data_IF_690564270161
#
_entry.id   IF_690564270161
#
_cell.length_a   1.000
_cell.length_b   1.000
_cell.length_c   1.000
_cell.angle_alpha   90.00
_cell.angle_beta   90.00
_cell.angle_gamma   90.00
#
_symmetry.space_group_name_H-M   'P 1'
#
loop_
_entity.id
_entity.type
_entity.pdbx_description
1 polymer ?
#
# COMPACT_ATOMS: atom_id res chain seq x y z
N UNK A 1 65.95 71.85 16.11
CA UNK A 1 65.28 70.66 16.78
C UNK A 1 63.86 70.52 17.05
N UNK A 2 63.67 69.71 16.50
CA UNK A 2 62.42 68.74 15.77
C UNK A 2 61.47 67.91 17.21
N UNK A 3 61.01 68.60 17.85
CA UNK A 3 59.88 67.41 19.30
C UNK A 3 58.69 66.68 18.62
N UNK A 4 59.41 65.27 18.70
CA UNK A 4 58.25 64.09 18.27
C UNK A 4 57.61 64.04 19.50
N UNK A 5 56.11 64.80 18.85
CA UNK A 5 54.96 64.22 19.79
C UNK A 5 54.70 63.01 19.99
N UNK A 6 54.98 61.93 21.09
CA UNK A 6 54.80 60.13 21.49
C UNK A 6 52.46 60.91 21.37
N UNK A 7 52.10 60.67 20.74
CA UNK A 7 50.95 60.30 21.18
C UNK A 7 50.53 59.06 21.43
N UNK A 8 50.42 59.17 22.94
CA UNK A 8 49.77 57.67 23.75
C UNK A 8 48.40 57.58 23.55
N UNK A 9 48.14 56.20 22.81
CA UNK A 9 47.07 55.88 22.49
C UNK A 9 46.59 54.97 23.88
N UNK A 10 45.51 55.47 24.92
CA UNK A 10 45.37 55.38 25.79
C UNK A 10 44.71 54.19 25.40
N UNK A 11 44.99 53.03 25.51
CA UNK A 11 43.87 51.57 25.06
C UNK A 11 42.27 51.28 26.90
N UNK A 12 41.74 52.01 26.20
CA UNK A 12 40.77 51.71 27.40
C UNK A 12 40.45 50.17 27.26
N UNK A 13 40.64 49.09 28.19
CA UNK A 13 40.15 48.32 28.19
C UNK A 13 39.23 47.54 28.83
N UNK A 14 38.38 46.47 28.33
CA UNK A 14 36.67 46.47 28.68
C UNK A 14 36.56 46.25 29.85
N UNK A 15 35.39 46.61 30.21
CA UNK A 15 35.23 47.01 31.61
C UNK A 15 34.02 45.69 32.36
N UNK A 16 34.10 44.76 33.58
CA UNK A 16 33.72 43.46 33.88
C UNK A 16 32.17 43.92 33.49
N UNK A 17 31.77 44.71 34.13
CA UNK A 17 30.37 45.11 32.84
C UNK A 17 29.93 45.28 31.97
N UNK A 18 30.68 45.46 31.16
CA UNK A 18 30.19 45.47 29.66
C UNK A 18 30.57 44.07 28.90
N UNK A 19 31.86 43.34 29.61
CA UNK A 19 31.44 41.58 29.88
C UNK A 19 30.49 40.97 29.88
N UNK A 20 29.70 41.32 31.09
CA UNK A 20 28.77 40.49 31.29
C UNK A 20 27.30 40.52 30.51
N UNK A 21 27.51 42.07 30.57
CA UNK A 21 26.52 42.61 29.29
C UNK A 21 26.75 41.71 27.80
N UNK A 22 27.61 41.91 27.73
CA UNK A 22 27.54 41.40 26.52
C UNK A 22 27.69 39.58 26.11
N UNK A 23 27.97 39.03 27.47
CA UNK A 23 27.85 37.36 26.97
C UNK A 23 26.17 37.59 27.42
N UNK A 24 25.28 38.59 27.93
CA UNK A 24 24.09 38.09 28.14
C UNK A 24 23.30 38.27 27.00
N UNK A 25 23.70 39.36 26.15
CA UNK A 25 23.01 39.00 24.91
C UNK A 25 23.71 37.73 24.41
N UNK A 26 24.32 37.94 24.14
CA UNK A 26 25.22 36.46 23.48
C UNK A 26 24.47 35.12 23.67
N UNK A 27 23.91 35.24 25.03
CA UNK A 27 23.50 34.21 25.47
C UNK A 27 22.12 33.81 24.94
N UNK A 28 21.40 34.92 24.93
CA UNK A 28 19.94 35.36 24.46
C UNK A 28 19.90 34.71 22.91
N UNK A 29 20.90 35.90 22.23
CA UNK A 29 21.10 35.20 20.78
C UNK A 29 21.14 33.64 20.86
N UNK A 30 21.77 32.89 21.16
CA UNK A 30 21.96 31.71 21.27
C UNK A 30 21.33 30.92 21.04
N UNK A 31 20.62 30.94 22.47
CA UNK A 31 19.29 30.17 22.98
C UNK A 31 18.27 30.28 21.82
N UNK A 32 18.06 31.31 21.54
CA UNK A 32 17.14 31.96 20.42
C UNK A 32 17.32 31.13 19.04
N UNK A 33 18.47 31.09 18.45
CA UNK A 33 19.51 30.49 17.42
C UNK A 33 19.31 28.64 17.75
N UNK A 34 19.26 28.17 18.81
CA UNK A 34 19.48 26.87 18.99
C UNK A 34 17.65 26.86 18.69
N UNK A 35 16.91 27.11 19.66
CA UNK A 35 15.23 27.31 18.98
C UNK A 35 14.67 26.84 18.03
N UNK A 36 15.68 27.82 17.18
CA UNK A 36 15.08 28.00 15.54
C UNK A 36 15.36 26.71 15.13
N UNK A 37 17.11 26.46 15.21
CA UNK A 37 17.75 25.05 14.73
C UNK A 37 16.85 23.38 15.24
N UNK A 38 15.99 23.50 16.36
CA UNK A 38 15.70 22.59 17.06
C UNK A 38 14.00 22.66 16.45
N UNK A 39 13.63 23.70 15.86
CA UNK A 39 12.20 23.44 15.36
C UNK A 39 12.76 22.81 13.90
N UNK A 40 13.74 23.27 12.95
CA UNK A 40 13.92 23.44 11.76
C UNK A 40 14.08 21.67 11.73
N UNK A 41 14.70 21.46 12.72
CA UNK A 41 15.17 20.19 12.66
C UNK A 41 13.91 19.21 13.08
N UNK A 42 12.84 19.43 13.76
CA UNK A 42 11.78 18.37 14.32
C UNK A 42 10.75 18.26 12.94
N UNK A 43 10.70 19.96 12.20
CA UNK A 43 9.96 19.96 10.40
C UNK A 43 10.59 18.94 9.37
N UNK A 44 11.88 19.00 9.35
CA UNK A 44 12.67 18.42 8.85
C UNK A 44 12.42 16.87 8.81
N UNK A 45 12.58 16.36 10.19
CA UNK A 45 12.12 15.07 10.48
C UNK A 45 10.75 14.30 9.95
N UNK A 46 9.69 15.35 10.35
CA UNK A 46 8.28 15.60 10.14
C UNK A 46 7.87 15.41 8.42
N UNK A 47 8.84 15.80 7.57
CA UNK A 47 8.48 16.26 6.57
C UNK A 47 9.04 14.58 5.95
N UNK A 48 10.48 13.93 6.17
CA UNK A 48 11.02 13.19 6.23
C UNK A 48 9.82 11.43 6.52
N UNK A 49 9.26 11.52 7.14
CA UNK A 49 8.12 10.87 7.69
C UNK A 49 7.06 10.42 6.91
N UNK A 50 6.67 12.26 6.28
CA UNK A 50 5.60 11.84 5.44
C UNK A 50 6.35 11.17 3.78
N UNK A 51 7.26 11.79 3.59
CA UNK A 51 8.06 10.80 2.66
C UNK A 51 7.69 9.93 2.37
N UNK A 52 8.64 8.94 3.65
CA UNK A 52 8.97 7.95 3.45
C UNK A 52 7.36 6.93 3.32
N UNK A 53 6.18 7.36 4.52
CA UNK A 53 5.21 6.82 4.16
C UNK A 53 4.29 6.97 2.96
N UNK A 54 4.72 7.85 2.26
CA UNK A 54 4.58 8.28 0.91
C UNK A 54 4.85 7.38 -0.34
N UNK A 55 6.21 7.19 0.01
CA UNK A 55 7.01 6.60 -0.74
C UNK A 55 6.48 4.56 -0.52
N UNK A 56 6.04 4.16 0.83
CA UNK A 56 6.00 2.68 1.11
C UNK A 56 4.09 2.71 0.36
N UNK A 57 3.41 3.59 0.74
CA UNK A 57 1.82 3.87 -0.25
C UNK A 57 1.99 3.30 -1.19
N UNK A 58 2.95 3.83 -1.62
CA UNK A 58 3.12 3.70 -3.81
C UNK A 58 3.85 2.69 -4.24
N UNK A 59 4.40 2.04 -3.23
CA UNK A 59 5.43 1.13 -4.20
C UNK A 59 4.09 -0.09 -3.60
N UNK A 60 3.25 -0.24 -2.90
CA UNK A 60 2.23 -0.88 -2.20
C UNK A 60 1.23 -0.96 -3.75
N UNK A 61 1.02 0.18 -4.03
CA UNK A 61 -0.49 0.57 -4.91
C UNK A 61 0.35 0.22 -6.48
N UNK A 62 1.51 0.42 -6.70
CA UNK A 62 2.14 0.20 -8.01
C UNK A 62 2.14 -1.37 -8.12
N UNK A 63 2.48 -2.20 -7.02
CA UNK A 63 2.26 -3.94 -6.87
C UNK A 63 0.87 -4.27 -7.12
N UNK A 64 0.20 -3.69 -6.29
CA UNK A 64 -1.40 -4.29 -6.73
C UNK A 64 -1.75 -3.93 -7.97
N UNK A 65 -1.59 -2.95 -8.87
CA UNK A 65 -2.03 -2.87 -10.00
C UNK A 65 -1.10 -3.87 -10.60
N UNK A 66 0.07 -3.79 -11.03
CA UNK A 66 0.87 -4.80 -11.69
C UNK A 66 -0.04 -6.52 -11.42
N UNK A 67 -0.60 -6.77 -10.26
CA UNK A 67 -1.14 -8.07 -9.95
C UNK A 67 -2.82 -7.94 -10.30
N UNK A 68 -2.99 -7.42 -10.28
CA UNK A 68 -4.55 -6.61 -10.50
C UNK A 68 -4.68 -6.79 -12.46
N UNK A 69 -3.83 -6.18 -12.85
CA UNK A 69 -3.48 -6.28 -14.40
C UNK A 69 -3.78 -7.85 -14.97
N UNK A 70 -3.21 -8.87 -13.82
CA UNK A 70 -2.97 -10.24 -14.01
C UNK A 70 -3.97 -10.98 -13.69
N UNK A 71 -5.00 -10.68 -12.80
CA UNK A 71 -6.28 -11.23 -12.98
C UNK A 71 -6.72 -11.96 -13.73
N UNK A 72 -7.00 -13.27 -13.30
CA UNK A 72 -8.09 -14.13 -14.70
C UNK A 72 -6.90 -14.63 -15.51
N UNK A 73 -5.76 -14.58 -15.88
CA UNK A 73 -4.95 -14.79 -16.93
C UNK A 73 -4.04 -15.91 -16.00
N UNK A 74 -4.11 -16.88 -16.61
CA UNK A 74 -4.38 -17.26 -17.71
C UNK A 74 -6.21 -18.22 -17.88
N UNK A 75 -6.72 -17.74 -18.66
CA UNK A 75 -8.13 -18.64 -18.80
C UNK A 75 -8.46 -19.35 -19.48
N UNK A 76 -9.49 -19.85 -18.73
CA UNK A 76 -10.21 -21.45 -19.42
C UNK A 76 -10.00 -21.68 -21.27
N UNK A 77 -9.97 -20.24 -21.55
CA UNK A 77 -10.26 -19.83 -22.95
C UNK A 77 -8.53 -20.33 -23.38
N UNK A 78 -7.78 -20.27 -23.01
CA UNK A 78 -6.04 -20.14 -23.19
C UNK A 78 -5.78 -21.40 -23.16
N UNK A 79 -6.37 -22.23 -22.14
CA UNK A 79 -5.79 -23.79 -21.92
C UNK A 79 -6.45 -24.74 -23.05
N UNK A 80 -5.63 -25.49 -23.57
CA UNK A 80 -6.56 -26.66 -24.17
C UNK A 80 -6.61 -27.69 -23.51
N UNK A 81 -8.23 -28.24 -23.51
CA UNK A 81 -8.72 -28.51 -22.82
C UNK A 81 -8.86 -30.13 -23.39
N UNK A 82 -8.62 -30.04 -24.62
CA UNK A 82 -8.74 -31.34 -25.68
C UNK A 82 -7.56 -32.77 -25.21
N UNK A 83 -8.68 -33.87 -24.65
CA UNK A 83 -7.50 -34.56 -24.49
C UNK A 83 -6.68 -35.17 -25.57
N UNK A 84 -7.32 -35.10 -26.74
CA UNK A 84 -6.97 -35.81 -27.76
C UNK A 84 -5.85 -34.90 -28.32
N UNK A 85 -5.30 -33.96 -27.71
CA UNK A 85 -4.23 -33.25 -28.57
C UNK A 85 -2.84 -32.64 -27.61
N UNK A 86 -3.56 -32.52 -26.07
CA UNK A 86 -2.93 -32.57 -24.85
C UNK A 86 -2.57 -32.93 -23.61
N UNK A 87 -3.52 -34.57 -23.65
CA UNK A 87 -3.45 -35.62 -22.59
C UNK A 87 -3.91 -34.64 -21.33
N UNK A 88 -4.85 -33.86 -21.46
CA UNK A 88 -5.30 -33.20 -20.55
C UNK A 88 -6.45 -33.57 -19.80
N UNK A 89 -6.02 -34.34 -18.89
CA UNK A 89 -6.84 -35.00 -17.89
C UNK A 89 -7.38 -33.97 -16.86
N UNK A 90 -8.73 -33.12 -16.61
CA UNK A 90 -9.27 -32.55 -15.45
C UNK A 90 -8.97 -33.18 -14.57
N UNK A 91 -8.04 -32.44 -13.53
CA UNK A 91 -7.92 -32.68 -12.42
C UNK A 91 -8.82 -32.73 -11.48
N UNK A 92 -9.75 -31.84 -11.23
CA UNK A 92 -11.55 -32.39 -10.91
C UNK A 92 -12.68 -32.23 -11.37
N UNK A 93 -13.10 -33.08 -11.51
CA UNK A 93 -14.34 -33.17 -12.43
C UNK A 93 -15.50 -32.35 -12.78
N UNK A 94 -15.48 -31.68 -11.40
CA UNK A 94 -16.36 -29.91 -11.55
C UNK A 94 -15.99 -29.38 -10.07
N UNK A 95 -16.18 -28.35 -9.97
CA UNK A 95 -15.91 -27.48 -10.43
C UNK A 95 -14.45 -27.09 -11.46
N UNK A 96 -14.43 -26.58 -12.57
CA UNK A 96 -12.93 -26.48 -12.85
C UNK A 96 -12.07 -25.30 -11.93
N UNK A 97 -12.66 -24.71 -11.51
CA UNK A 97 -12.01 -23.34 -10.54
C UNK A 97 -11.30 -24.22 -9.80
N UNK A 98 -11.12 -25.25 -9.85
CA UNK A 98 -10.34 -26.18 -8.87
C UNK A 98 -9.08 -26.92 -9.88
N UNK A 99 -8.77 -26.35 -11.45
CA UNK A 99 -7.77 -26.50 -11.92
C UNK A 99 -7.03 -25.49 -11.52
N UNK A 100 -5.22 -26.03 -11.31
CA UNK A 100 -4.37 -25.06 -11.46
C UNK A 100 -3.69 -24.19 -12.33
N UNK A 101 -4.08 -24.91 -13.49
CA UNK A 101 -3.53 -24.46 -14.66
C UNK A 101 -4.42 -23.00 -15.14
N UNK A 102 -5.52 -23.30 -14.43
CA UNK A 102 -6.18 -21.89 -15.00
C UNK A 102 -6.61 -20.93 -14.12
N UNK A 103 -6.53 -19.40 -14.22
CA UNK A 103 -7.40 -18.45 -13.28
C UNK A 103 -8.25 -18.31 -13.45
N UNK A 104 -9.20 -18.12 -12.05
CA UNK A 104 -10.64 -17.91 -12.43
C UNK A 104 -11.07 -16.50 -12.50
N UNK A 105 -9.58 -15.27 -11.91
CA UNK A 105 -10.26 -14.36 -11.59
C UNK A 105 -10.15 -13.88 -10.08
N UNK A 106 -10.92 -12.83 -9.85
CA UNK A 106 -11.38 -12.39 -8.94
C UNK A 106 -12.41 -13.71 -7.69
N UNK A 107 -11.81 -13.93 -6.70
CA UNK A 107 -12.43 -14.77 -5.77
C UNK A 107 -13.53 -14.57 -4.78
N UNK A 108 -12.93 -13.35 -3.96
CA UNK A 108 -13.50 -12.61 -3.15
C UNK A 108 -13.44 -11.77 -3.18
N UNK A 109 -14.45 -10.14 -2.53
CA UNK A 109 -14.47 -9.09 -2.38
C UNK A 109 -14.78 -8.97 -1.21
N UNK A 110 -14.02 -7.54 -0.69
CA UNK A 110 -14.60 -7.08 0.58
C UNK A 110 -14.01 -5.69 1.31
N UNK A 111 -14.01 -4.81 1.84
CA UNK A 111 -13.64 -3.72 1.87
C UNK A 111 -12.22 -3.47 2.51
N UNK A 112 -11.96 -4.46 3.08
CA UNK A 112 -10.38 -4.81 3.59
C UNK A 112 -9.66 -5.59 3.36
N UNK A 113 -10.55 -6.89 2.44
CA UNK A 113 -9.80 -8.24 1.77
C UNK A 113 -10.20 -8.46 0.32
N UNK A 114 -8.96 -8.71 -0.39
CA UNK A 114 -9.34 -9.17 -1.59
C UNK A 114 -8.75 -10.36 -1.95
N UNK A 115 -9.29 -10.87 -2.90
CA UNK A 115 -8.82 -12.21 -3.17
C UNK A 115 -8.79 -12.91 -4.63
N UNK A 116 -7.89 -12.59 -5.19
CA UNK A 116 -7.66 -13.54 -6.70
C UNK A 116 -6.85 -13.83 -7.05
N UNK A 117 -6.62 -14.65 -8.46
CA UNK A 117 -5.93 -15.61 -9.11
C UNK A 117 -5.53 -15.13 -9.97
N UNK A 118 -4.15 -15.56 -10.75
CA UNK A 118 -3.28 -14.84 -11.60
C UNK A 118 -1.87 -15.35 -12.27
N UNK A 119 -1.36 -15.58 -13.53
CA UNK A 119 0.06 -15.80 -13.22
C UNK A 119 0.73 -14.40 -13.39
N UNK A 120 1.28 -14.11 -12.06
CA UNK A 120 1.34 -12.43 -11.34
C UNK A 120 2.97 -12.30 -11.96
N UNK A 121 3.62 -14.00 -12.47
CA UNK A 121 5.28 -12.94 -12.97
C UNK A 121 5.45 -13.84 -14.13
N UNK A 122 4.37 -14.23 -14.81
CA UNK A 122 4.36 -14.69 -16.34
C UNK A 122 5.47 -16.24 -16.46
N UNK A 123 5.28 -17.14 -15.65
CA UNK A 123 6.11 -17.94 -15.66
C UNK A 123 4.94 -18.97 -16.50
N UNK A 124 3.40 -19.03 -16.39
CA UNK A 124 2.93 -19.59 -16.93
C UNK A 124 2.63 -20.66 -15.60
N UNK A 125 2.66 -20.12 -14.40
CA UNK A 125 2.42 -20.98 -13.18
C UNK A 125 0.61 -20.08 -12.85
N UNK A 126 -0.08 -20.46 -12.21
CA UNK A 126 -1.11 -19.57 -11.61
C UNK A 126 -1.04 -19.39 -10.23
N UNK A 127 -0.91 -18.35 -9.85
CA UNK A 127 -1.20 -17.93 -8.44
C UNK A 127 -2.38 -17.27 -7.72
N UNK A 128 -2.32 -17.90 -6.64
CA UNK A 128 -3.56 -17.45 -5.57
C UNK A 128 -3.10 -16.32 -4.60
N UNK A 129 -3.73 -15.30 -4.88
CA UNK A 129 -2.61 -13.97 -4.23
C UNK A 129 -4.49 -13.23 -3.30
N UNK A 130 -3.40 -12.96 -1.99
CA UNK A 130 -4.86 -12.19 -1.05
C UNK A 130 -4.28 -11.52 -0.58
N UNK A 131 -4.26 -9.78 -0.69
CA UNK A 131 -4.62 -8.87 0.05
C UNK A 131 -5.04 -8.96 1.18
N UNK A 132 -4.89 -8.61 2.59
CA UNK A 132 -5.78 -8.26 3.82
C UNK A 132 -5.68 -6.91 4.71
N UNK A 133 -6.46 -6.72 5.47
CA UNK A 133 -5.99 -6.32 6.60
C UNK A 133 -5.63 -7.34 7.59
N UNK A 134 -4.43 -7.34 8.17
CA UNK A 134 -3.96 -8.35 9.38
C UNK A 134 -4.63 -7.56 11.14
N UNK A 135 -5.57 -8.14 11.51
CA UNK A 135 -5.97 -8.19 12.95
C UNK A 135 -4.94 -8.39 13.94
N UNK A 136 -3.68 -9.09 13.70
CA UNK A 136 -2.82 -9.88 14.46
C UNK A 136 -2.65 -9.13 15.20
N UNK A 137 -1.77 -9.78 16.37
CA UNK A 137 -1.36 -8.68 18.06
C UNK A 137 -0.15 -8.14 17.82
N UNK A 138 0.58 -8.97 16.69
CA UNK A 138 1.93 -8.53 15.93
C UNK A 138 2.14 -7.28 15.17
N UNK A 139 0.94 -7.34 14.47
CA UNK A 139 1.04 -6.24 13.60
C UNK A 139 -0.90 -5.95 13.20
N UNK A 140 -1.21 -4.91 14.15
CA UNK A 140 -2.91 -4.86 14.16
C UNK A 140 -3.56 -4.27 13.46
N UNK A 141 -2.49 -3.43 12.34
CA UNK A 141 -3.47 -2.68 11.09
C UNK A 141 -2.06 -3.14 10.07
N UNK A 142 -1.45 -3.87 9.78
CA UNK A 142 -0.84 -3.82 8.75
C UNK A 142 -1.54 -4.73 7.25
N UNK A 143 -1.71 -3.90 6.24
CA UNK A 143 -1.97 -4.63 5.15
C UNK A 143 -0.76 -5.90 4.61
N UNK A 144 -1.25 -6.72 4.71
CA UNK A 144 -0.81 -8.20 4.08
C UNK A 144 -0.64 -8.76 3.10
N UNK A 145 0.12 -9.28 2.04
CA UNK A 145 -0.01 -9.92 1.00
C UNK A 145 0.45 -11.06 0.66
N UNK A 146 -0.10 -12.20 0.37
CA UNK A 146 0.45 -13.65 0.60
C UNK A 146 -0.01 -13.81 -1.01
N UNK A 147 1.07 -14.55 -1.64
CA UNK A 147 1.49 -15.41 -3.32
C UNK A 147 1.67 -16.94 -2.73
N UNK A 148 1.30 -17.70 -3.23
CA UNK A 148 1.52 -19.01 -3.42
C UNK A 148 1.29 -19.57 -4.96
N UNK A 149 1.42 -20.18 -4.97
CA UNK A 149 0.78 -21.45 -6.31
C UNK A 149 0.06 -21.87 -6.34
N UNK A 150 -1.33 -21.91 -7.47
CA UNK A 150 -2.46 -22.56 -7.22
C UNK A 150 -2.38 -23.78 -6.84
N UNK A 151 -3.34 -24.63 -5.41
CA UNK A 151 -3.23 -25.43 -5.58
C UNK A 151 -4.18 -25.98 -6.36
N UNK A 152 -4.36 -28.17 -6.54
CA UNK A 152 -6.28 -27.93 -7.07
C UNK A 152 -6.87 -28.60 -6.09
N UNK A 153 -7.00 -27.18 -5.63
CA UNK A 153 -8.13 -27.16 -4.17
C UNK A 153 -9.13 -26.25 -4.75
N UNK A 154 -10.30 -25.44 -3.50
CA UNK A 154 -11.29 -24.70 -3.72
C UNK A 154 -10.33 -23.29 -3.22
N UNK A 155 -10.53 -22.46 -4.24
CA UNK A 155 -10.03 -21.18 -4.28
C UNK A 155 -10.21 -20.34 -3.07
N UNK A 156 -11.44 -20.78 -2.18
CA UNK A 156 -12.16 -19.83 -1.20
C UNK A 156 -11.18 -20.86 -0.08
N UNK A 157 -11.11 -21.76 0.61
CA UNK A 157 -10.76 -22.47 1.12
C UNK A 157 -9.22 -23.07 1.45
N UNK A 158 -8.99 -23.92 0.27
CA UNK A 158 -8.15 -25.11 0.22
C UNK A 158 -6.63 -24.56 -0.43
N UNK A 159 -6.35 -23.21 -0.44
CA UNK A 159 -4.94 -22.61 -0.93
C UNK A 159 -4.38 -22.35 0.45
N UNK A 160 -3.46 -22.70 0.36
CA UNK A 160 -2.12 -22.28 1.40
C UNK A 160 -2.02 -20.84 1.19
N UNK A 161 -1.31 -19.89 2.19
CA UNK A 161 -0.81 -18.48 2.79
C UNK A 161 0.20 -18.63 2.89
N UNK A 162 1.24 -17.62 2.44
CA UNK A 162 2.78 -17.31 2.88
C UNK A 162 2.61 -15.41 3.04
N UNK A 163 2.57 -15.24 4.30
CA UNK A 163 2.16 -13.92 4.24
C UNK A 163 3.49 -12.98 4.42
N UNK A 164 3.45 -11.90 3.79
CA UNK A 164 4.45 -10.37 3.68
C UNK A 164 3.27 -9.46 4.32
N UNK A 165 4.09 -8.72 4.94
CA UNK A 165 3.93 -7.45 5.20
C UNK A 165 4.14 -6.32 4.12
N UNK A 166 3.17 -5.53 4.05
CA UNK A 166 3.11 -4.68 2.55
C UNK A 166 3.56 -2.92 3.12
N UNK A 167 2.49 -2.73 4.17
CA UNK A 167 2.78 -1.20 4.89
C UNK A 167 2.09 -1.75 6.38
N UNK A 168 2.52 -0.84 7.13
CA UNK A 168 2.05 -0.89 8.23
C UNK A 168 1.12 0.41 9.22
N UNK A 169 0.41 0.27 9.95
CA UNK A 169 -0.35 1.88 10.55
C UNK A 169 -1.24 2.03 9.72
N UNK A 170 -2.13 1.02 8.60
CA UNK A 170 -3.38 1.58 7.97
C UNK A 170 -4.54 1.72 8.88
N UNK A 171 -5.27 3.28 8.12
CA UNK A 171 -6.98 3.29 9.23
C UNK A 171 -7.14 2.81 8.09
N UNK A 172 -8.37 1.73 8.75
CA UNK A 172 -9.07 1.31 8.31
C UNK A 172 -11.11 1.79 8.77
N UNK A 173 -11.12 3.14 8.98
CA UNK A 173 -12.14 3.72 9.05
C UNK A 173 -13.02 4.18 7.46
N UNK A 174 -12.18 3.64 6.75
CA UNK A 174 -12.85 3.87 5.10
C UNK A 174 -12.34 2.57 4.33
N UNK A 175 -13.20 2.27 3.79
CA UNK A 175 -12.72 0.78 3.11
C UNK A 175 -11.54 1.20 2.20
N UNK A 176 -10.63 -0.23 2.22
CA UNK A 176 -9.32 0.02 1.46
C UNK A 176 -9.73 -0.31 0.08
N UNK A 177 -10.51 -1.07 -0.56
CA UNK A 177 -11.27 -1.33 -1.66
C UNK A 177 -12.48 -1.01 -2.00
N UNK A 178 -12.64 -0.79 -2.94
CA UNK A 178 -13.89 0.28 -3.36
C UNK A 178 -14.33 -0.73 -4.75
N UNK A 179 -15.12 -1.41 -5.04
CA UNK A 179 -15.45 -1.96 -7.02
C UNK A 179 -16.41 -1.61 -7.36
N UNK A 180 -16.33 -0.84 -8.76
CA UNK A 180 -17.32 -0.80 -9.89
C UNK A 180 -17.91 -1.80 -11.07
N UNK A 181 -18.05 -1.71 -11.22
CA UNK A 181 -19.49 -2.16 -12.39
C UNK A 181 -18.98 -1.83 -13.72
N UNK A 182 -19.06 -1.82 -14.71
CA UNK A 182 -18.53 -1.55 -16.62
C UNK A 182 -19.78 0.37 -16.30
N UNK A 183 -20.67 0.08 -15.94
CA UNK A 183 -21.79 1.61 -15.67
C UNK A 183 -21.36 2.26 -14.41
N UNK A 184 -20.11 2.17 -13.95
CA UNK A 184 -19.65 3.13 -12.85
C UNK A 184 -20.47 2.64 -11.36
N UNK A 185 -21.63 1.81 -11.82
CA UNK A 185 -22.06 1.39 -10.35
C UNK A 185 -21.33 1.01 -9.32
N UNK A 186 -21.31 1.72 -8.23
CA UNK A 186 -20.23 0.60 -6.68
C UNK A 186 -20.97 -0.21 -6.48
N UNK A 187 -20.41 -1.27 -5.99
CA UNK A 187 -20.72 -2.69 -5.35
C UNK A 187 -20.73 -1.97 -3.82
N UNK A 188 -21.72 -2.16 -3.46
CA UNK A 188 -22.26 -1.74 -1.91
C UNK A 188 -22.21 -2.52 -0.88
N UNK A 189 -22.46 -3.76 -1.35
CA UNK A 189 -22.60 -5.13 -0.23
C UNK A 189 -21.65 -6.01 -0.57
N UNK A 190 -21.12 -5.87 0.60
CA UNK A 190 -19.53 -6.77 1.07
C UNK A 190 -19.42 -7.44 2.18
N UNK A 191 -19.15 -8.70 2.38
CA UNK A 191 -17.95 -9.56 1.40
C UNK A 191 -19.33 -9.88 0.94
N UNK A 192 -18.49 -10.31 -1.18
CA UNK A 192 -18.82 -10.91 -1.86
C UNK A 192 -17.78 -12.27 -1.83
N UNK A 193 -18.01 -13.62 -2.53
CA UNK A 193 -17.31 -14.13 -3.07
C UNK A 193 -17.93 -15.12 -4.43
N UNK A 194 -17.05 -16.38 -4.67
CA UNK A 194 -17.36 -16.93 -5.87
C UNK A 194 -19.02 -17.80 -5.33
N UNK A 195 -19.13 -18.47 -4.23
CA UNK A 195 -20.19 -18.92 -3.70
C UNK A 195 -21.47 -18.51 -3.53
N UNK A 196 -21.40 -17.61 -3.11
CA UNK A 196 -22.28 -16.47 -2.84
C UNK A 196 -23.38 -15.59 -3.94
N UNK A 197 -21.98 -14.68 -4.51
CA UNK A 197 -22.13 -13.62 -5.73
C UNK A 197 -21.71 -13.90 -6.75
N UNK A 198 -21.38 -15.06 -7.43
CA UNK A 198 -20.46 -15.28 -8.20
C UNK A 198 -20.61 -14.12 -9.73
N UNK A 199 -22.17 -13.69 -9.71
CA UNK A 199 -22.78 -13.18 -10.77
C UNK A 199 -21.90 -11.49 -10.38
N UNK A 200 -22.20 -11.26 -8.73
CA UNK A 200 -21.27 -9.79 -8.65
C UNK A 200 -20.23 -10.15 -9.31
N UNK A 201 -19.35 -10.62 -8.53
CA UNK A 201 -18.09 -10.63 -8.90
C UNK A 201 -17.32 -10.44 -10.38
N UNK A 202 -18.26 -11.28 -10.87
CA UNK A 202 -18.13 -11.05 -12.64
C UNK A 202 -18.61 -9.70 -13.08
N UNK A 203 -19.67 -8.51 -12.31
CA UNK A 203 -19.65 -7.55 -13.26
C UNK A 203 -18.69 -6.09 -12.33
N UNK A 204 -17.74 -6.83 -11.72
CA UNK A 204 -16.43 -6.07 -11.83
C UNK A 204 -15.63 -5.46 -12.95
N UNK A 205 -15.69 -4.37 -13.08
CA UNK A 205 -14.99 -4.01 -13.47
C UNK A 205 -13.30 -3.06 -12.94
N UNK A 206 -13.91 -2.18 -12.60
CA UNK A 206 -12.76 -1.48 -11.86
C UNK A 206 -12.41 -1.36 -10.56
N UNK A 207 -11.65 -1.32 -10.18
CA UNK A 207 -11.34 -1.72 -8.31
C UNK A 207 -10.53 -0.28 -8.01
N UNK A 208 -11.06 0.54 -6.98
CA UNK A 208 -10.76 1.30 -6.30
C UNK A 208 -9.80 1.22 -5.07
N UNK A 209 -8.23 1.82 -5.58
CA UNK A 209 -8.02 2.12 -3.37
C UNK A 209 -7.61 2.93 -2.85
N UNK A 210 -8.13 2.74 -1.87
CA UNK A 210 -7.61 3.97 -0.88
C UNK A 210 -7.57 3.74 0.28
N UNK A 211 -5.96 3.97 0.37
CA UNK A 211 -5.10 3.42 1.34
C UNK A 211 -4.29 5.08 2.54
N UNK A 212 -4.94 4.61 3.94
CA UNK A 212 -4.26 5.96 4.42
C UNK A 212 -3.53 5.42 5.36
N UNK A 213 -2.18 5.64 5.93
CA UNK A 213 -1.67 5.14 6.38
C UNK A 213 -1.05 6.41 7.60
N UNK A 214 -1.36 5.92 8.90
CA UNK A 214 -1.12 7.00 10.32
C UNK A 214 0.06 6.62 11.11
N UNK A 215 1.21 7.94 11.14
CA UNK A 215 2.33 7.39 11.91
C UNK A 215 2.16 8.21 13.48
N UNK A 216 2.29 7.39 14.36
CA UNK A 216 1.60 7.51 15.37
C UNK A 216 3.43 7.90 16.69
N UNK A 217 4.53 7.38 15.42
CA UNK A 217 5.49 7.79 16.44
C UNK A 217 5.77 9.15 16.25
N UNK A 218 5.86 9.62 15.16
CA UNK A 218 6.30 11.43 14.74
C UNK A 218 4.71 12.24 14.55
N UNK A 219 4.64 13.60 15.62
CA UNK A 219 3.98 14.65 15.27
C UNK A 219 3.97 15.25 14.39
N UNK A 220 3.31 15.98 13.89
CA UNK A 220 3.56 17.17 12.88
C UNK A 220 3.61 18.41 14.14
N UNK A 221 4.58 19.01 14.13
CA UNK A 221 5.09 19.99 14.89
C UNK A 221 4.40 21.24 14.89
N UNK A 222 3.18 21.67 13.92
CA UNK A 222 2.34 22.67 13.79
C UNK A 222 1.03 22.22 14.44
N UNK A 223 0.81 20.75 13.87
CA UNK A 223 -0.91 21.05 14.14
C UNK A 223 -1.18 19.64 15.53
N UNK A 224 0.41 19.25 16.41
CA UNK A 224 0.61 18.16 17.44
C UNK A 224 -0.51 16.72 16.74
N UNK A 225 -0.39 16.65 15.98
CA UNK A 225 -1.56 15.30 15.70
C UNK A 225 -0.56 14.23 14.68
N UNK A 226 -0.94 13.22 14.44
CA UNK A 226 -0.30 11.50 13.86
C UNK A 226 -0.09 12.15 12.86
N UNK A 227 1.12 12.34 11.91
CA UNK A 227 0.91 12.10 10.26
C UNK A 227 0.34 11.16 10.05
N UNK A 228 -0.29 11.56 8.78
CA UNK A 228 -1.13 10.85 7.66
C UNK A 228 -1.04 11.26 6.47
N UNK A 229 -0.92 9.86 5.66
CA UNK A 229 -1.05 10.54 4.29
C UNK A 229 -2.24 9.27 3.52
N UNK A 230 -2.47 10.04 2.52
CA UNK A 230 -3.88 9.24 2.38
C UNK A 230 -2.91 8.94 0.64
N UNK A 231 -2.99 7.89 -0.01
CA UNK A 231 -3.49 7.37 -1.85
C UNK A 231 -3.83 7.17 -1.95
N UNK A 232 -4.54 7.49 -3.63
CA UNK A 232 -5.79 6.78 -3.63
C UNK A 232 -5.47 6.19 -5.30
N UNK A 233 -6.17 5.23 -5.90
CA UNK A 233 -5.87 4.47 -7.38
C UNK A 233 -7.03 3.96 -8.01
N UNK A 234 -6.63 4.29 -9.16
CA UNK A 234 -8.18 3.16 -9.56
C UNK A 234 -7.74 2.44 -10.58
N UNK A 235 -7.57 1.02 -10.89
CA UNK A 235 -7.35 0.07 -12.13
C UNK A 235 -8.60 -0.57 -13.06
N UNK A 236 -8.73 -0.70 -14.09
CA UNK A 236 -9.43 -1.53 -14.73
C UNK A 236 -8.96 -2.56 -15.10
N UNK A 237 -10.35 -3.92 -15.04
CA UNK A 237 -9.60 -5.27 -14.83
C UNK A 237 -9.78 -5.30 -16.34
N UNK A 238 -9.05 -6.04 -17.07
CA UNK A 238 -8.45 -6.14 -18.83
C UNK A 238 -8.72 -7.55 -19.16
N UNK A 239 -8.57 -8.58 -18.07
CA UNK A 239 -8.97 -9.76 -18.32
C UNK A 239 -10.23 -10.54 -17.97
N UNK A 240 -10.64 -11.51 -18.52
CA UNK A 240 -11.78 -11.86 -18.04
C UNK A 240 -11.70 -12.60 -16.62
N UNK A 241 -12.60 -12.69 -15.75
CA UNK A 241 -12.81 -13.02 -14.60
C UNK A 241 -13.57 -14.18 -14.85
N UNK A 242 -13.61 -15.03 -14.44
CA UNK A 242 -14.38 -16.03 -14.47
C UNK A 242 -15.32 -16.62 -13.63
N UNK A 243 -16.96 -16.36 -13.27
CA UNK A 243 -17.63 -16.43 -12.63
C UNK A 243 -17.74 -18.11 -12.20
N UNK A 244 -18.16 -18.41 -10.99
CA UNK A 244 -18.46 -19.90 -10.74
C UNK A 244 -19.39 -20.15 -11.20
N UNK A 245 -19.31 -22.04 -11.36
CA UNK A 245 -20.42 -23.06 -11.67
C UNK A 245 -21.62 -22.73 -13.19
N UNK A 246 -21.06 -22.48 -13.98
CA UNK A 246 -21.59 -22.18 -15.17
C UNK A 246 -21.07 -21.40 -16.22
N UNK A 247 -20.15 -20.83 -16.01
CA UNK A 247 -18.96 -20.33 -17.00
C UNK A 247 -19.40 -19.32 -17.78
N UNK A 248 -19.77 -18.14 -17.00
CA UNK A 248 -19.97 -17.34 -17.86
C UNK A 248 -19.09 -16.43 -17.44
N UNK A 249 -18.04 -16.57 -18.56
CA UNK A 249 -16.80 -15.20 -18.57
C UNK A 249 -17.21 -13.75 -18.87
N UNK A 250 -16.92 -12.97 -17.58
CA UNK A 250 -17.03 -11.41 -18.19
C UNK A 250 -15.69 -11.57 -18.64
N UNK A 251 -16.03 -10.89 -20.56
CA UNK A 251 -14.89 -10.74 -20.96
C UNK A 251 -16.21 -9.63 -21.39
N UNK A 252 -15.39 -8.36 -21.74
CA UNK A 252 -15.75 -7.03 -22.07
C UNK A 252 -14.75 -6.47 -22.99
#
# INVERSE_FOLDING_TARGET
>A
MRASRHVRNTQSGFTAVEMMVSLLILGVITGGIFAQIDLAQQRAFSEQVKLDNFQEARDFVDQFFRDVNQIGYPNSRMVDTNPLTTNWVPVLASPLINDNRMAIGLVKIDANEIRFEGDMNGDGVVQSIIYMINGSTTCPLCLQRSQVDKATADPLTGQATNWGTETNDVITTNPIFSYFKADGTQITVLPVDISTGAATIASVKTIKISLTIRNNAVMDPKTHQAIETNFEGEVSLNNCSMAAAGAQMSCN
#
